data_IF_000844865544
#
_entry.id   IF_000844865544
#
_cell.length_a   1.000
_cell.length_b   1.000
_cell.length_c   1.000
_cell.angle_alpha   90.00
_cell.angle_beta   90.00
_cell.angle_gamma   90.00
#
_symmetry.space_group_name_H-M   'P 1'
#
loop_
_entity.id
_entity.type
_entity.pdbx_description
1 polymer ?
#
# COMPACT_ATOMS: atom_id res chain seq x y z
N UNK A 1 -61.35 71.14 22.08
CA UNK A 1 -59.78 71.15 23.25
C UNK A 1 -59.63 69.93 23.33
N UNK A 2 -58.47 69.13 22.93
CA UNK A 2 -56.93 69.62 23.42
C UNK A 2 -57.26 68.46 24.83
N UNK A 3 -56.20 67.73 24.76
CA UNK A 3 -54.72 67.94 24.73
C UNK A 3 -54.36 66.79 25.55
N UNK A 4 -54.13 64.87 24.72
CA UNK A 4 -53.61 64.42 25.64
C UNK A 4 -53.36 62.83 24.37
N UNK A 5 -53.17 63.18 23.12
CA UNK A 5 -52.98 62.34 22.13
C UNK A 5 -51.52 63.12 21.30
N UNK A 6 -51.44 64.67 22.03
CA UNK A 6 -50.08 65.07 21.45
C UNK A 6 -48.74 64.53 22.10
N UNK A 7 -48.84 64.39 23.72
CA UNK A 7 -47.88 63.78 24.52
C UNK A 7 -47.23 62.74 24.26
N UNK A 8 -48.08 61.30 23.98
CA UNK A 8 -47.75 60.72 23.65
C UNK A 8 -46.76 60.43 22.14
N UNK A 9 -46.94 61.24 21.17
CA UNK A 9 -46.48 61.06 19.98
C UNK A 9 -45.11 61.34 20.46
N UNK A 10 -44.59 62.72 21.36
CA UNK A 10 -43.38 63.42 21.41
C UNK A 10 -42.49 62.23 22.11
N UNK A 11 -43.02 61.46 22.79
CA UNK A 11 -42.48 60.44 23.82
C UNK A 11 -41.79 58.89 22.43
N UNK A 12 -42.84 59.04 22.14
CA UNK A 12 -42.36 57.62 20.75
C UNK A 12 -41.32 58.34 19.85
N UNK A 13 -41.66 59.45 19.37
CA UNK A 13 -40.49 60.16 18.59
C UNK A 13 -39.10 60.32 19.12
N UNK A 14 -38.91 60.42 20.24
CA UNK A 14 -37.78 61.08 21.04
C UNK A 14 -37.18 59.75 21.28
N UNK A 15 -37.84 58.39 21.36
CA UNK A 15 -37.05 57.05 21.62
C UNK A 15 -36.65 56.47 20.62
N UNK A 16 -37.11 56.96 19.13
CA UNK A 16 -36.46 56.85 17.95
C UNK A 16 -34.91 57.50 17.37
N UNK A 17 -34.86 58.08 17.85
CA UNK A 17 -33.63 58.72 17.57
C UNK A 17 -32.51 58.85 18.37
N UNK A 18 -32.22 57.54 19.12
CA UNK A 18 -31.35 57.07 19.86
C UNK A 18 -30.54 55.71 19.53
N UNK A 19 -30.78 55.30 18.24
CA UNK A 19 -30.04 54.59 17.79
C UNK A 19 -29.38 54.27 16.27
N UNK A 20 -28.74 55.57 16.56
CA UNK A 20 -27.31 55.58 15.65
C UNK A 20 -26.45 54.68 15.77
N UNK A 21 -26.16 53.64 14.56
CA UNK A 21 -25.09 52.61 15.33
C UNK A 21 -23.88 53.61 15.28
N UNK A 22 -23.07 53.60 15.67
CA UNK A 22 -22.14 54.45 16.33
C UNK A 22 -21.01 53.54 15.00
N UNK A 23 -20.86 53.81 13.62
CA UNK A 23 -20.10 53.46 12.67
C UNK A 23 -18.78 53.87 13.22
N UNK A 24 -17.79 53.00 13.58
CA UNK A 24 -16.34 53.06 14.43
C UNK A 24 -16.36 54.01 13.17
N UNK A 25 -15.44 55.14 13.11
CA UNK A 25 -14.39 55.81 12.72
C UNK A 25 -13.10 55.38 13.51
N UNK A 26 -12.24 54.32 13.03
CA UNK A 26 -10.52 54.68 12.83
C UNK A 26 -10.26 53.29 12.83
N UNK A 27 -9.53 52.90 11.65
CA UNK A 27 -8.15 51.70 12.15
C UNK A 27 -8.55 51.22 10.58
N UNK A 28 -7.80 51.09 9.41
CA UNK A 28 -7.62 49.70 8.98
C UNK A 28 -8.39 48.36 9.70
N UNK A 29 -9.39 47.74 9.36
CA UNK A 29 -9.64 46.65 10.55
C UNK A 29 -8.83 45.34 9.67
N UNK A 30 -7.94 44.74 10.69
CA UNK A 30 -7.33 43.13 10.17
C UNK A 30 -8.20 42.47 9.09
N UNK A 31 -8.98 42.47 8.97
CA UNK A 31 -10.56 42.15 8.34
C UNK A 31 -10.67 42.23 6.59
N UNK A 32 -9.86 43.84 6.69
CA UNK A 32 -10.07 44.51 5.21
C UNK A 32 -8.52 44.78 4.81
N UNK A 33 -7.43 44.39 5.24
CA UNK A 33 -6.16 44.11 4.87
C UNK A 33 -6.24 42.37 4.35
N UNK A 34 -6.91 41.82 5.30
CA UNK A 34 -7.00 39.94 4.67
C UNK A 34 -7.85 39.59 3.88
N UNK A 35 -8.62 40.90 3.50
CA UNK A 35 -9.60 40.98 2.20
C UNK A 35 -9.03 41.51 0.62
N UNK A 36 -8.03 42.37 0.78
CA UNK A 36 -7.19 43.11 0.17
C UNK A 36 -5.80 42.28 -0.11
N UNK A 37 -5.54 41.64 0.69
CA UNK A 37 -4.58 40.86 0.04
C UNK A 37 -4.56 38.84 -0.44
N UNK A 38 -6.77 38.89 0.21
CA UNK A 38 -7.00 37.76 -0.90
C UNK A 38 -7.30 38.00 -2.11
N UNK A 39 -7.57 39.22 -2.74
CA UNK A 39 -8.00 39.88 -3.53
C UNK A 39 -6.39 40.21 -4.52
N UNK A 40 -5.20 40.27 -3.78
CA UNK A 40 -3.70 40.35 -4.13
C UNK A 40 -3.13 39.15 -5.06
N UNK A 41 -3.84 37.96 -4.07
CA UNK A 41 -3.53 37.01 -4.21
C UNK A 41 -4.33 35.96 -5.14
N UNK A 42 -5.38 36.30 -5.26
CA UNK A 42 -6.30 35.62 -6.26
C UNK A 42 -5.81 36.51 -8.00
N UNK A 43 -5.04 37.66 -8.17
CA UNK A 43 -4.58 37.79 -9.45
C UNK A 43 -3.43 37.02 -9.53
N UNK A 44 -2.31 37.08 -8.40
CA UNK A 44 -1.04 36.69 -8.52
C UNK A 44 -1.40 34.86 -8.81
N UNK A 45 -2.24 34.72 -8.56
CA UNK A 45 -2.69 32.54 -8.83
C UNK A 45 -2.20 32.20 -9.99
N UNK A 46 -1.05 32.11 -10.10
CA UNK A 46 -0.74 31.52 -11.73
C UNK A 46 -1.72 29.86 -11.71
N UNK A 47 -2.12 29.50 -12.79
CA UNK A 47 -2.77 28.58 -13.14
C UNK A 47 -1.77 26.87 -12.49
N UNK A 48 -1.94 26.14 -11.60
CA UNK A 48 -1.38 24.87 -10.91
C UNK A 48 -0.79 24.17 -12.45
N UNK A 49 0.29 24.58 -12.47
CA UNK A 49 1.21 23.88 -13.53
C UNK A 49 1.82 22.61 -12.47
N UNK A 50 1.59 21.34 -12.93
CA UNK A 50 1.87 19.97 -12.61
C UNK A 50 3.34 20.10 -12.72
N UNK A 51 4.32 20.10 -11.53
CA UNK A 51 5.69 19.98 -11.54
C UNK A 51 6.21 18.63 -12.30
N UNK A 52 7.36 18.15 -12.76
CA UNK A 52 7.96 17.09 -12.89
C UNK A 52 7.40 16.03 -11.83
N UNK A 53 7.66 16.06 -10.82
CA UNK A 53 7.29 14.90 -9.70
C UNK A 53 6.18 14.85 -9.97
N UNK A 54 4.94 15.68 -9.89
CA UNK A 54 3.39 15.59 -10.12
C UNK A 54 3.19 14.62 -11.55
N UNK A 55 3.61 15.08 -11.95
CA UNK A 55 3.59 14.35 -13.90
C UNK A 55 4.38 12.96 -13.93
N UNK A 56 5.45 12.76 -13.10
CA UNK A 56 5.81 11.65 -13.08
C UNK A 56 4.92 10.63 -12.28
N UNK A 57 4.15 11.29 -11.46
CA UNK A 57 3.18 10.44 -10.14
C UNK A 57 1.98 9.99 -11.03
N UNK A 58 1.24 11.45 -11.84
CA UNK A 58 0.00 10.64 -12.47
C UNK A 58 0.81 10.12 -13.35
N UNK A 59 1.58 9.99 -14.36
CA UNK A 59 2.05 9.35 -15.30
C UNK A 59 2.45 7.60 -14.94
N UNK A 60 2.71 8.16 -13.36
CA UNK A 60 2.53 6.20 -12.75
C UNK A 60 1.15 5.76 -12.57
N UNK A 61 0.43 6.92 -12.03
CA UNK A 61 -1.25 6.19 -11.87
C UNK A 61 -1.68 5.87 -12.70
N UNK A 62 -1.65 6.91 -14.07
CA UNK A 62 -2.32 6.50 -15.44
C UNK A 62 -2.01 5.46 -16.07
N UNK A 63 -0.57 5.30 -16.16
CA UNK A 63 -0.15 4.04 -17.05
C UNK A 63 -0.21 2.57 -16.34
N UNK A 64 -1.44 2.93 -15.46
CA UNK A 64 -1.92 1.49 -14.92
C UNK A 64 -1.01 0.75 -14.47
N UNK A 65 0.45 1.33 -14.15
CA UNK A 65 1.39 0.54 -13.52
C UNK A 65 1.52 -0.47 -12.02
N UNK A 66 0.93 0.40 -11.08
CA UNK A 66 0.25 -0.09 -9.82
C UNK A 66 -0.58 -1.09 -10.58
N UNK A 67 -2.09 -1.25 -11.32
CA UNK A 67 -2.63 -2.14 -11.24
C UNK A 67 -2.01 -3.49 -12.08
N UNK A 68 -0.77 -3.44 -12.57
CA UNK A 68 0.13 -3.96 -13.32
C UNK A 68 0.63 -4.95 -12.15
N UNK A 69 0.94 -3.95 -11.52
CA UNK A 69 1.52 -4.41 -9.50
C UNK A 69 0.71 -5.46 -9.04
N UNK A 70 -0.72 -4.55 -8.67
CA UNK A 70 -1.74 -5.69 -7.81
C UNK A 70 -2.25 -6.64 -8.89
N UNK A 71 -2.19 -6.68 -10.03
CA UNK A 71 -3.06 -7.80 -11.49
C UNK A 71 -1.88 -7.99 -12.44
N UNK A 72 -0.89 -8.73 -12.33
CA UNK A 72 -0.14 -9.13 -13.48
C UNK A 72 -0.47 -9.38 -14.71
N UNK A 73 -0.34 -8.77 -15.95
CA UNK A 73 -1.39 -8.96 -17.19
C UNK A 73 -1.01 -10.31 -17.26
N UNK A 74 -1.96 -11.14 -18.72
CA UNK A 74 -1.70 -12.37 -19.05
C UNK A 74 -0.26 -12.70 -19.86
N UNK A 75 -0.02 -13.68 -19.42
CA UNK A 75 1.51 -13.96 -20.35
C UNK A 75 2.43 -13.73 -18.81
N UNK A 76 3.90 -13.65 -19.97
CA UNK A 76 4.95 -13.36 -18.90
C UNK A 76 5.07 -11.65 -19.11
N UNK A 77 5.46 -11.94 -17.76
CA UNK A 77 5.83 -10.78 -17.40
C UNK A 77 7.01 -10.09 -16.85
N UNK A 78 8.26 -9.67 -16.69
CA UNK A 78 9.02 -8.83 -15.97
C UNK A 78 9.16 -8.74 -14.08
N UNK A 79 9.69 -9.41 -13.29
CA UNK A 79 9.59 -9.02 -11.86
C UNK A 79 11.00 -8.53 -11.42
N UNK A 80 10.74 -7.13 -10.96
CA UNK A 80 11.92 -6.87 -9.98
C UNK A 80 11.79 -6.67 -8.48
N UNK A 81 12.00 -6.88 -7.19
CA UNK A 81 12.24 -7.07 -5.92
C UNK A 81 13.44 -7.52 -5.38
N UNK A 82 13.21 -7.87 -4.03
CA UNK A 82 14.18 -8.72 -3.15
C UNK A 82 13.45 -9.94 -2.92
N UNK A 83 14.67 -10.76 -2.74
CA UNK A 83 13.84 -12.36 -2.82
C UNK A 83 13.96 -12.10 -0.96
N UNK A 84 14.62 -12.21 -0.07
CA UNK A 84 15.05 -12.12 1.33
C UNK A 84 15.40 -11.09 2.18
N UNK A 85 15.27 -10.57 2.72
CA UNK A 85 16.40 -9.79 3.84
C UNK A 85 17.62 -10.19 3.30
N UNK A 86 18.37 -8.96 3.44
CA UNK A 86 20.32 -9.48 2.65
C UNK A 86 20.50 -9.59 1.34
N UNK A 87 19.36 -10.21 0.57
CA UNK A 87 19.48 -10.84 -0.95
C UNK A 87 20.00 -9.67 -1.70
N UNK A 88 19.62 -8.39 -1.43
CA UNK A 88 19.78 -7.21 -2.37
C UNK A 88 19.37 -7.25 -3.40
N UNK A 89 19.52 -6.30 -4.95
CA UNK A 89 18.56 -6.26 -5.76
C UNK A 89 17.99 -7.89 -6.65
N UNK A 90 16.93 -8.35 -6.63
CA UNK A 90 16.33 -9.32 -7.59
C UNK A 90 15.76 -8.95 -8.82
N UNK A 91 16.16 -9.82 -9.49
CA UNK A 91 15.21 -9.37 -11.05
C UNK A 91 15.12 -11.17 -11.37
N UNK A 92 13.45 -11.62 -12.56
CA UNK A 92 13.15 -12.12 -12.47
C UNK A 92 12.02 -11.95 -13.94
N UNK A 93 11.54 -13.07 -13.94
CA UNK A 93 10.39 -13.15 -14.90
C UNK A 93 9.07 -14.04 -14.22
N UNK A 94 7.49 -13.67 -14.08
CA UNK A 94 6.60 -14.32 -13.79
C UNK A 94 6.02 -14.60 -15.39
N UNK A 95 4.72 -15.69 -15.21
CA UNK A 95 3.78 -15.72 -16.05
C UNK A 95 2.75 -16.59 -15.42
N UNK A 96 1.55 -15.68 -15.83
CA UNK A 96 0.35 -15.72 -15.26
C UNK A 96 -0.77 -16.35 -16.87
N UNK A 97 -1.80 -16.98 -16.46
CA UNK A 97 -2.63 -17.70 -17.02
C UNK A 97 -4.01 -17.75 -16.15
N UNK A 98 -4.82 -16.46 -16.68
CA UNK A 98 -5.96 -16.68 -15.84
C UNK A 98 -7.07 -17.28 -15.80
N UNK A 99 -7.37 -17.71 -17.64
CA UNK A 99 -8.57 -18.47 -17.99
C UNK A 99 -8.21 -19.84 -18.21
N UNK A 100 -7.08 -20.66 -17.29
CA UNK A 100 -7.14 -21.99 -17.51
C UNK A 100 -8.18 -23.06 -17.31
N UNK A 101 -8.57 -23.86 -18.09
CA UNK A 101 -10.01 -24.39 -17.79
C UNK A 101 -10.83 -23.79 -17.93
N UNK A 102 -11.27 -22.59 -19.10
CA UNK A 102 -12.03 -22.14 -19.45
C UNK A 102 -12.33 -20.90 -18.31
N UNK A 103 -11.88 -19.85 -17.72
CA UNK A 103 -11.83 -19.37 -16.36
C UNK A 103 -12.20 -19.70 -15.01
N UNK A 104 -12.04 -20.99 -14.89
CA UNK A 104 -11.94 -21.73 -13.70
C UNK A 104 -11.10 -22.16 -12.75
N UNK A 105 -9.89 -21.54 -13.64
CA UNK A 105 -8.36 -21.81 -13.09
C UNK A 105 -7.83 -20.61 -13.41
N UNK A 106 -6.81 -19.95 -12.56
CA UNK A 106 -5.50 -18.69 -12.86
C UNK A 106 -4.27 -19.79 -12.31
N UNK A 107 -3.40 -20.03 -13.50
CA UNK A 107 -1.99 -20.50 -13.46
C UNK A 107 -1.04 -19.11 -12.87
N UNK A 108 0.10 -19.56 -12.13
CA UNK A 108 0.81 -18.41 -11.67
C UNK A 108 2.41 -19.17 -11.92
N UNK A 109 2.94 -18.86 -12.40
CA UNK A 109 4.73 -19.34 -12.16
C UNK A 109 5.35 -18.37 -12.04
N UNK A 110 6.38 -18.33 -11.50
CA UNK A 110 7.72 -17.35 -11.05
C UNK A 110 8.93 -17.38 -10.63
N UNK A 111 9.75 -16.98 -11.41
CA UNK A 111 11.59 -17.40 -11.19
C UNK A 111 11.94 -15.51 -10.90
N UNK A 112 12.67 -15.45 -9.50
CA UNK A 112 13.61 -14.67 -9.10
C UNK A 112 14.71 -15.13 -8.60
N UNK A 113 15.72 -14.17 -9.03
CA UNK A 113 16.95 -14.88 -8.33
C UNK A 113 18.13 -13.12 -8.40
N UNK A 114 19.30 -13.08 -7.40
CA UNK A 114 19.95 -12.28 -7.02
C UNK A 114 21.00 -12.11 -7.64
N UNK A 115 21.97 -11.28 -7.94
CA UNK A 115 23.33 -11.62 -7.61
C UNK A 115 24.06 -12.27 -6.67
N UNK A 116 23.45 -12.39 -5.84
CA UNK A 116 24.59 -13.37 -4.38
C UNK A 116 23.20 -14.62 -4.19
N UNK A 117 23.39 -14.66 -5.49
CA UNK A 117 22.91 -16.43 -5.08
C UNK A 117 21.41 -16.81 -4.80
N UNK A 118 20.98 -15.92 -4.51
CA UNK A 118 19.55 -15.60 -3.68
C UNK A 118 18.77 -16.26 -4.90
N UNK A 119 17.68 -17.11 -4.89
CA UNK A 119 16.79 -17.61 -5.42
C UNK A 119 15.37 -17.81 -5.14
N UNK A 120 14.41 -17.54 -5.92
CA UNK A 120 13.15 -18.65 -5.46
C UNK A 120 12.31 -18.66 -6.58
N UNK A 121 11.56 -20.17 -6.75
CA UNK A 121 10.66 -20.30 -7.45
C UNK A 121 9.24 -20.67 -7.05
N UNK A 122 8.88 -20.03 -7.87
CA UNK A 122 7.20 -20.04 -7.04
C UNK A 122 6.29 -20.57 -8.08
N UNK A 123 5.24 -21.55 -7.87
CA UNK A 123 4.42 -22.19 -8.57
C UNK A 123 2.88 -22.02 -8.14
N UNK A 124 1.80 -21.90 -8.56
CA UNK A 124 0.09 -21.67 -7.96
C UNK A 124 -0.66 -21.63 -9.19
N UNK A 125 -1.51 -23.01 -8.85
CA UNK A 125 -2.68 -23.16 -9.22
C UNK A 125 -3.71 -22.99 -8.72
N UNK A 126 -4.91 -22.09 -8.77
CA UNK A 126 -5.78 -20.91 -8.30
C UNK A 126 -7.16 -21.45 -8.74
N UNK A 127 -8.11 -22.55 -7.96
CA UNK A 127 -9.46 -22.74 -8.72
C UNK A 127 -10.51 -21.71 -7.89
N UNK A 128 -10.69 -20.60 -8.42
CA UNK A 128 -11.43 -19.75 -7.24
C UNK A 128 -13.14 -19.51 -7.27
N UNK A 129 -13.67 -20.45 -8.74
CA UNK A 129 -15.14 -20.77 -8.49
C UNK A 129 -15.68 -21.74 -8.60
N UNK A 130 -15.51 -22.98 -7.56
CA UNK A 130 -15.75 -24.34 -7.71
C UNK A 130 -16.95 -24.48 -7.13
N UNK A 131 -17.77 -25.33 -7.28
CA UNK A 131 -19.27 -25.62 -6.60
C UNK A 131 -20.40 -24.36 -6.84
N UNK A 132 -20.46 -23.81 -8.44
CA UNK A 132 -21.16 -22.80 -8.01
C UNK A 132 -20.76 -21.78 -7.48
N UNK A 133 -19.73 -21.07 -7.44
CA UNK A 133 -18.96 -20.21 -6.82
C UNK A 133 -18.95 -20.34 -5.40
N UNK A 134 -19.31 -21.69 -4.83
CA UNK A 134 -19.11 -21.66 -3.19
C UNK A 134 -17.77 -22.33 -2.71
N UNK A 135 -16.98 -22.48 -3.15
CA UNK A 135 -15.83 -23.50 -2.99
C UNK A 135 -14.62 -22.52 -3.95
N UNK A 136 -13.73 -22.37 -3.18
CA UNK A 136 -12.18 -21.88 -3.84
C UNK A 136 -10.78 -23.12 -3.29
N UNK A 137 -10.19 -23.81 -4.20
CA UNK A 137 -9.10 -24.71 -3.95
C UNK A 137 -7.73 -23.91 -4.67
N UNK A 138 -6.48 -24.27 -3.61
CA UNK A 138 -5.21 -23.37 -4.05
C UNK A 138 -4.26 -24.71 -3.98
N UNK A 139 -3.53 -24.85 -5.04
CA UNK A 139 -2.30 -25.67 -5.02
C UNK A 139 -1.31 -24.89 -5.41
N UNK A 140 -0.24 -24.86 -4.50
CA UNK A 140 1.03 -23.76 -4.67
C UNK A 140 2.41 -25.29 -4.11
N UNK A 141 3.41 -24.86 -4.65
CA UNK A 141 4.57 -25.34 -4.75
C UNK A 141 5.75 -23.82 -5.03
N UNK A 142 6.67 -23.78 -4.12
CA UNK A 142 7.66 -22.80 -3.74
C UNK A 142 9.24 -23.57 -3.63
N UNK A 143 10.68 -23.73 -4.11
CA UNK A 143 11.78 -23.50 -4.09
C UNK A 143 12.60 -22.43 -3.70
N UNK A 144 13.24 -22.07 -2.40
CA UNK A 144 13.97 -21.72 -2.34
C UNK A 144 15.44 -21.88 -2.06
N UNK A 145 16.36 -20.78 -2.44
CA UNK A 145 17.52 -21.38 -2.07
C UNK A 145 18.25 -19.51 -1.21
N UNK A 146 18.58 -19.62 0.17
CA UNK A 146 19.15 -18.95 0.83
C UNK A 146 20.64 -18.96 1.42
N UNK A 147 21.51 -18.85 0.44
CA UNK A 147 22.86 -19.30 0.68
C UNK A 147 23.79 -18.86 1.87
N UNK A 148 22.88 -17.14 2.40
CA UNK A 148 24.28 -16.46 3.27
C UNK A 148 23.18 -15.88 4.25
N UNK A 149 22.12 -16.79 5.12
CA UNK A 149 21.53 -15.98 6.50
C UNK A 149 22.83 -16.06 7.59
N UNK A 150 22.70 -14.63 7.81
CA UNK A 150 23.43 -14.62 9.39
C UNK A 150 22.54 -15.18 10.63
N UNK A 151 23.24 -15.89 11.24
CA UNK A 151 22.81 -16.15 12.58
C UNK A 151 23.75 -15.58 13.64
N UNK A 152 22.35 -14.61 14.72
CA UNK A 152 23.81 -14.24 15.68
C UNK A 152 23.20 -14.86 17.05
N UNK A 153 23.17 -15.45 17.13
CA UNK A 153 23.01 -16.72 18.50
C UNK A 153 21.74 -16.74 19.01
N UNK A 154 21.61 -17.06 20.33
CA UNK A 154 20.38 -16.84 21.27
C UNK A 154 20.86 -16.87 22.50
N UNK A 155 20.30 -16.06 22.98
CA UNK A 155 20.80 -15.11 24.67
C UNK A 155 21.18 -13.57 24.65
N UNK A 156 21.23 -13.51 25.86
CA UNK A 156 21.48 -11.99 26.10
C UNK A 156 23.30 -12.14 26.02
N UNK A 157 24.31 -13.31 26.37
CA UNK A 157 25.29 -12.90 26.27
C UNK A 157 26.23 -13.61 24.88
N UNK A 158 25.22 -13.60 24.32
CA UNK A 158 26.08 -13.52 22.34
C UNK A 158 26.82 -11.91 22.38
N UNK A 159 27.89 -11.89 21.98
CA UNK A 159 28.33 -10.63 21.20
C UNK A 159 27.58 -10.42 20.17
N UNK A 160 27.43 -9.51 20.17
CA UNK A 160 26.66 -8.67 18.83
C UNK A 160 27.51 -8.96 17.75
N UNK A 161 28.80 -9.24 17.46
CA UNK A 161 29.67 -9.44 16.30
C UNK A 161 29.97 -10.90 15.77
N UNK A 162 29.80 -11.64 16.55
CA UNK A 162 30.19 -12.69 16.31
C UNK A 162 28.57 -13.49 15.59
N UNK A 163 28.57 -13.12 14.05
CA UNK A 163 27.41 -14.16 13.37
C UNK A 163 28.34 -14.88 12.36
N UNK A 164 27.34 -16.03 12.19
CA UNK A 164 27.99 -17.17 11.56
C UNK A 164 26.86 -17.12 10.41
N UNK A 165 27.32 -17.46 9.35
CA UNK A 165 26.78 -17.89 8.15
C UNK A 165 26.08 -19.65 7.89
N UNK A 166 25.23 -19.69 8.00
CA UNK A 166 24.28 -21.24 7.00
C UNK A 166 23.50 -20.63 5.80
N UNK A 167 23.82 -21.65 4.68
CA UNK A 167 22.92 -21.74 3.61
C UNK A 167 21.57 -22.80 4.00
N UNK A 168 20.49 -22.00 3.39
CA UNK A 168 18.93 -22.59 3.78
C UNK A 168 18.55 -23.01 2.03
N UNK A 169 18.06 -24.53 1.93
CA UNK A 169 16.93 -24.46 0.76
C UNK A 169 15.76 -25.13 1.50
N UNK A 170 14.86 -24.65 1.02
CA UNK A 170 13.51 -24.80 0.99
C UNK A 170 12.83 -25.33 0.04
N UNK A 171 11.39 -26.35 0.19
CA UNK A 171 10.85 -26.83 -0.69
C UNK A 171 9.72 -26.91 -0.27
N UNK A 172 8.97 -26.43 -0.63
CA UNK A 172 7.87 -26.05 0.38
C UNK A 172 6.36 -26.78 -0.42
N UNK A 173 5.56 -27.30 -0.49
CA UNK A 173 4.02 -27.74 -1.55
C UNK A 173 3.06 -28.20 -0.16
N UNK A 174 1.99 -27.33 -1.13
CA UNK A 174 0.96 -27.28 -0.56
C UNK A 174 -0.42 -27.38 -1.02
N UNK A 175 -1.64 -27.42 -0.17
CA UNK A 175 -3.00 -26.94 -0.83
C UNK A 175 -3.79 -26.31 0.67
N UNK A 176 -4.41 -25.59 -0.37
CA UNK A 176 -5.72 -24.73 0.48
C UNK A 176 -6.94 -25.25 0.22
N UNK A 177 -8.12 -25.02 0.77
CA UNK A 177 -9.32 -24.76 0.35
C UNK A 177 -10.76 -24.32 1.26
N UNK A 178 -10.98 -23.31 0.33
CA UNK A 178 -12.12 -22.65 1.62
C UNK A 178 -13.72 -22.83 0.75
N UNK A 179 -14.37 -22.78 1.20
CA UNK A 179 -15.99 -22.75 1.24
C UNK A 179 -16.71 -21.72 1.76
N UNK A 180 -17.89 -21.07 1.20
CA UNK A 180 -18.61 -20.11 1.18
C UNK A 180 -19.57 -20.85 2.23
N UNK A 181 -19.91 -20.28 3.90
CA UNK A 181 -20.95 -21.02 4.45
C UNK A 181 -22.11 -19.57 4.50
N UNK A 182 -22.79 -19.56 3.26
CA UNK A 182 -23.80 -18.19 3.15
C UNK A 182 -22.87 -17.22 2.45
N UNK A 183 -23.58 -15.76 2.85
CA UNK A 183 -22.89 -14.87 2.38
C UNK A 183 -22.07 -13.83 2.90
N UNK A 184 -22.14 -14.42 4.10
CA UNK A 184 -21.27 -13.76 5.45
C UNK A 184 -20.04 -14.15 5.88
N UNK A 185 -20.11 -15.41 5.54
CA UNK A 185 -18.97 -16.29 6.37
C UNK A 185 -18.64 -17.79 5.30
N UNK A 186 -16.77 -17.22 5.52
CA UNK A 186 -16.43 -18.39 4.81
C UNK A 186 -14.88 -19.27 5.32
N UNK A 187 -15.06 -20.33 5.47
CA UNK A 187 -14.61 -21.57 5.99
C UNK A 187 -13.60 -22.21 5.58
N UNK A 188 -11.96 -22.07 5.66
CA UNK A 188 -11.11 -22.90 5.06
C UNK A 188 -9.90 -23.55 6.04
N UNK A 189 -9.27 -24.27 5.04
CA UNK A 189 -8.15 -25.06 5.49
C UNK A 189 -7.10 -24.92 4.78
N UNK A 190 -5.63 -25.37 4.91
CA UNK A 190 -4.56 -25.27 4.06
C UNK A 190 -3.47 -26.34 5.20
N UNK A 191 -2.86 -27.24 4.20
CA UNK A 191 -1.94 -28.14 4.41
C UNK A 191 -0.80 -28.15 3.94
N UNK A 192 0.27 -28.17 4.40
CA UNK A 192 1.96 -27.71 3.85
C UNK A 192 2.76 -28.80 3.71
N UNK A 193 3.75 -29.39 2.97
CA UNK A 193 4.47 -29.62 3.58
C UNK A 193 5.80 -29.31 2.84
N UNK A 194 6.73 -28.95 4.19
CA UNK A 194 8.21 -28.05 3.79
C UNK A 194 8.86 -29.32 4.47
N UNK A 195 10.07 -29.17 3.60
CA UNK A 195 11.43 -30.00 3.45
C UNK A 195 12.31 -28.63 3.66
N UNK A 196 13.29 -28.33 4.98
CA UNK A 196 14.30 -27.04 4.77
C UNK A 196 15.62 -28.18 5.08
N UNK A 197 16.18 -28.10 4.28
CA UNK A 197 18.05 -28.14 4.56
C UNK A 197 18.65 -27.27 4.59
N UNK A 198 19.21 -27.26 5.93
CA UNK A 198 20.43 -26.39 6.23
C UNK A 198 21.43 -26.89 5.93
N UNK A 199 22.56 -26.29 5.31
CA UNK A 199 23.55 -26.40 4.83
C UNK A 199 25.16 -25.57 5.64
N UNK A 200 25.86 -25.78 4.83
CA UNK A 200 27.35 -24.50 5.12
C UNK A 200 27.16 -23.38 4.07
N UNK A 201 27.37 -22.50 5.20
CA UNK A 201 27.17 -21.15 4.20
C UNK A 201 28.01 -20.71 3.13
N UNK A 202 27.74 -20.00 2.22
CA UNK A 202 28.60 -19.54 1.48
C UNK A 202 29.57 -19.02 1.27
N UNK A 203 29.18 -18.02 1.92
CA UNK A 203 30.46 -16.93 2.22
C UNK A 203 31.99 -16.78 2.88
N UNK A 204 33.26 -16.68 2.17
CA UNK A 204 34.34 -16.69 2.44
C UNK A 204 34.39 -16.01 3.57
N UNK A 205 33.96 -15.24 4.16
CA UNK A 205 34.16 -13.90 5.23
C UNK A 205 33.93 -13.55 6.03
N UNK A 206 32.85 -14.97 6.61
CA UNK A 206 32.64 -15.00 8.22
C UNK A 206 32.55 -16.64 8.13
N UNK A 207 32.65 -17.26 9.62
CA UNK A 207 32.67 -18.64 10.07
C UNK A 207 30.99 -19.13 9.60
N UNK A 208 31.32 -20.42 9.06
CA UNK A 208 30.15 -21.08 8.47
C UNK A 208 29.76 -22.42 9.53
N UNK A 209 28.23 -22.53 9.77
CA UNK A 209 27.47 -23.69 10.15
C UNK A 209 27.09 -24.79 9.50
N UNK A 210 27.78 -25.92 9.20
CA UNK A 210 27.20 -27.21 8.75
C UNK A 210 28.13 -27.98 8.95
#
# INVERSE_FOLDING_TARGET
MKTTALTTLVIMVTLSLAASPAVGQDGETREDELRARRAEKAKQLENERQGTVERVLVGLEQNRLLERLFSPPEGFYPRIGTVTAGSGFSLGVGYRQPRLFGERAVFSASALGSFQKYWVLDTRLLAPRLANEAAEVEVYAQRSSWPEEAFYGIGPDTPGRVHTNYSLENTLFGGSGAVKAGRLFSVGGRVEHMNVRAGRGRSERIPTIG
#
